data_IF_433630160351
#
_entry.id   IF_433630160351
#
_cell.length_a   1.000
_cell.length_b   1.000
_cell.length_c   1.000
_cell.angle_alpha   90.00
_cell.angle_beta   90.00
_cell.angle_gamma   90.00
#
_symmetry.space_group_name_H-M   'P 1'
#
loop_
_entity.id
_entity.type
_entity.pdbx_description
1 polymer ?
#
# COMPACT_ATOMS: atom_id res chain seq x y z
N UNK A 1 2.48 27.62 -26.79
CA UNK A 1 0.77 26.85 -26.21
C UNK A 1 0.63 27.09 -24.98
N UNK A 2 -0.53 27.97 -24.42
CA UNK A 2 -1.14 27.83 -23.04
C UNK A 2 -0.86 26.13 -22.30
N UNK A 3 -0.37 26.31 -21.27
CA UNK A 3 -0.69 24.85 -20.52
C UNK A 3 -2.02 25.28 -19.45
N UNK A 4 -2.51 24.56 -20.06
CA UNK A 4 -4.14 24.22 -18.80
C UNK A 4 -3.71 23.46 -17.34
N UNK A 5 -4.05 23.88 -16.44
CA UNK A 5 -3.14 23.82 -15.19
C UNK A 5 -4.27 23.12 -14.54
N UNK A 6 -4.68 22.33 -13.49
CA UNK A 6 -5.70 22.16 -12.39
C UNK A 6 -4.68 21.87 -11.24
N UNK A 7 -5.33 22.41 -9.97
CA UNK A 7 -4.79 22.28 -8.77
C UNK A 7 -5.59 21.45 -7.77
N UNK A 8 -5.38 20.27 -7.09
CA UNK A 8 -6.45 20.09 -5.99
C UNK A 8 -5.44 19.68 -5.19
N UNK A 9 -6.23 19.15 -3.94
CA UNK A 9 -5.98 18.51 -2.85
C UNK A 9 -4.77 17.40 -3.03
N UNK A 10 -4.20 17.29 -2.43
CA UNK A 10 -3.52 15.60 -2.27
C UNK A 10 -4.56 14.33 -2.22
N UNK A 11 -4.77 13.70 -3.47
CA UNK A 11 -5.62 13.04 -3.34
C UNK A 11 -4.77 11.20 -2.60
N UNK A 12 -5.77 10.46 -2.12
CA UNK A 12 -5.05 9.02 -1.92
C UNK A 12 -6.36 7.88 -3.31
N UNK A 13 -5.30 6.81 -3.17
CA UNK A 13 -5.14 5.65 -3.74
C UNK A 13 -6.22 4.28 -3.08
N UNK A 14 -7.72 4.22 -3.33
CA UNK A 14 -8.26 3.44 -2.05
C UNK A 14 -8.28 2.24 -2.85
N UNK A 15 -7.20 1.69 -3.64
CA UNK A 15 -7.68 0.06 -4.29
C UNK A 15 -5.96 0.10 -5.10
N UNK A 16 -4.62 0.10 -4.40
CA UNK A 16 -3.13 -0.29 -4.80
C UNK A 16 -3.27 -1.97 -4.51
N UNK A 17 -1.93 -1.73 -5.39
CA UNK A 17 -1.37 -3.79 -5.46
C UNK A 17 -0.17 -3.26 -5.80
N UNK A 18 0.81 -3.07 -4.54
CA UNK A 18 2.15 -3.25 -4.64
C UNK A 18 3.14 -4.07 -4.56
N UNK A 19 2.55 -5.02 -4.42
CA UNK A 19 3.26 -6.20 -5.12
C UNK A 19 4.43 -6.74 -3.81
N UNK A 20 5.73 -7.29 -3.90
CA UNK A 20 6.31 -8.00 -3.55
C UNK A 20 8.24 -7.89 -3.30
N UNK A 21 9.08 -7.48 -2.76
CA UNK A 21 10.24 -7.36 -3.25
C UNK A 21 11.04 -6.54 -4.09
N UNK A 22 11.19 -7.29 -5.14
CA UNK A 22 11.65 -5.97 -6.03
C UNK A 22 11.11 -4.71 -7.08
N UNK A 23 9.56 -5.67 -7.24
CA UNK A 23 8.85 -4.95 -7.68
C UNK A 23 8.00 -3.96 -6.78
N UNK A 24 7.74 -4.54 -5.67
CA UNK A 24 7.49 -3.15 -4.04
C UNK A 24 8.39 -2.10 -4.31
N UNK A 25 9.89 -2.15 -3.99
CA UNK A 25 10.77 -1.35 -4.11
C UNK A 25 11.18 -0.69 -5.73
N UNK A 26 10.26 -1.35 -6.74
CA UNK A 26 10.18 -0.45 -8.23
C UNK A 26 8.94 0.47 -8.36
N UNK A 27 8.19 0.12 -7.46
CA UNK A 27 6.71 0.77 -8.09
C UNK A 27 6.07 1.83 -6.50
N UNK A 28 6.46 1.35 -5.49
CA UNK A 28 5.88 2.33 -4.10
C UNK A 28 6.05 3.54 -4.20
N UNK A 29 7.56 3.93 -4.67
CA UNK A 29 8.01 5.59 -4.67
C UNK A 29 7.30 6.24 -5.92
N UNK A 30 6.47 5.40 -6.86
CA UNK A 30 5.68 6.15 -7.98
C UNK A 30 4.45 6.85 -6.77
N UNK A 31 3.54 5.48 -6.16
CA UNK A 31 2.36 6.02 -5.39
C UNK A 31 2.68 7.26 -4.63
N UNK A 32 3.74 7.03 -3.42
CA UNK A 32 4.14 7.92 -2.51
C UNK A 32 4.10 8.94 -3.29
N UNK A 33 4.85 9.38 -4.21
CA UNK A 33 5.13 10.63 -4.94
C UNK A 33 3.71 11.80 -5.68
N UNK A 34 2.62 10.66 -5.90
CA UNK A 34 1.12 11.41 -6.13
C UNK A 34 -0.11 11.20 -5.06
N UNK A 35 0.40 10.62 -4.40
CA UNK A 35 -0.83 10.42 -3.35
C UNK A 35 -0.53 10.34 -1.67
N UNK A 36 -1.11 11.04 -0.87
CA UNK A 36 -1.10 10.89 0.67
C UNK A 36 -0.69 9.68 1.24
N UNK A 37 -2.19 8.69 0.94
CA UNK A 37 -2.75 7.65 1.62
C UNK A 37 -2.62 6.53 0.60
N UNK A 38 -2.98 5.31 0.61
CA UNK A 38 -3.28 4.35 -0.12
C UNK A 38 -3.65 3.23 0.88
N UNK A 39 -5.11 2.70 0.50
CA UNK A 39 -5.34 0.69 0.42
C UNK A 39 -4.58 0.04 -0.17
N UNK A 40 -3.96 -0.84 0.53
CA UNK A 40 -3.16 -1.57 0.54
C UNK A 40 -3.85 -3.29 -0.04
N UNK A 41 -3.89 -3.86 -0.99
CA UNK A 41 -4.40 -4.99 -0.99
C UNK A 41 -3.39 -6.04 -0.76
N UNK A 42 -4.31 -7.04 -0.39
CA UNK A 42 -3.38 -8.34 0.40
C UNK A 42 -3.02 -9.61 -0.15
N UNK A 43 -3.21 -9.30 -1.25
CA UNK A 43 -3.34 -10.69 -2.62
C UNK A 43 -2.15 -11.18 -3.09
N UNK A 44 -1.16 -10.94 -2.21
CA UNK A 44 0.12 -11.15 -2.17
C UNK A 44 0.57 -13.18 -2.21
N UNK A 45 1.70 -13.55 -2.42
CA UNK A 45 2.30 -15.17 -2.23
C UNK A 45 3.05 -15.29 -1.39
N UNK A 46 2.35 -15.61 -0.45
CA UNK A 46 1.26 -15.94 0.23
C UNK A 46 0.51 -15.23 0.47
N UNK A 47 -0.67 -14.94 0.40
CA UNK A 47 -1.87 -13.72 0.66
C UNK A 47 -1.50 -13.22 2.24
N UNK A 48 -2.04 -11.92 2.46
CA UNK A 48 -1.48 -11.44 3.97
C UNK A 48 -2.81 -11.85 4.35
N UNK A 49 -2.64 -12.69 5.60
CA UNK A 49 -4.49 -13.39 5.98
C UNK A 49 -4.16 -13.05 7.62
N UNK A 50 -2.76 -12.84 8.20
CA UNK A 50 -2.69 -12.10 9.73
C UNK A 50 -2.12 -11.20 9.83
N UNK A 51 -2.67 -10.34 11.26
CA UNK A 51 -2.21 -9.60 11.45
C UNK A 51 -0.47 -9.01 11.72
N UNK A 52 0.13 -10.21 12.15
CA UNK A 52 1.36 -10.27 12.33
C UNK A 52 2.21 -9.86 10.14
N UNK A 53 1.40 -10.78 9.72
CA UNK A 53 1.97 -10.79 7.98
C UNK A 53 1.44 -9.21 7.51
N UNK A 54 0.63 -8.54 8.09
CA UNK A 54 0.25 -7.21 7.84
C UNK A 54 1.27 -6.25 8.05
N UNK A 55 1.88 -6.20 9.48
CA UNK A 55 2.65 -5.64 9.96
C UNK A 55 3.86 -5.56 9.28
N UNK A 56 4.68 -6.78 9.05
CA UNK A 56 5.58 -7.04 8.32
C UNK A 56 5.82 -6.69 7.21
N UNK A 57 4.26 -6.56 6.32
CA UNK A 57 4.69 -6.10 5.23
C UNK A 57 4.78 -4.62 5.24
N UNK A 58 4.09 -3.82 5.81
CA UNK A 58 3.66 -2.47 6.00
C UNK A 58 5.19 -1.79 6.71
N UNK A 59 5.63 -2.50 7.43
CA UNK A 59 7.73 -2.17 7.55
C UNK A 59 8.19 -2.56 6.30
N UNK A 60 8.23 -3.16 5.50
CA UNK A 60 8.46 -3.16 4.03
C UNK A 60 8.57 -2.15 3.15
N UNK A 61 7.10 -2.03 3.19
CA UNK A 61 6.67 -0.68 2.31
C UNK A 61 7.29 0.55 2.55
N UNK A 62 7.40 1.05 4.07
CA UNK A 62 7.58 2.09 4.27
C UNK A 62 9.50 2.06 4.32
N UNK A 63 9.98 1.16 3.76
CA UNK A 63 11.55 1.24 3.37
C UNK A 63 11.64 1.41 2.11
N UNK A 64 10.54 0.67 1.27
CA UNK A 64 10.77 1.08 0.04
C UNK A 64 10.32 2.58 -0.21
N UNK A 65 9.37 2.96 0.60
CA UNK A 65 8.86 4.89 -0.14
C UNK A 65 9.81 5.35 1.61
N UNK A 66 11.20 5.32 2.31
CA UNK A 66 11.52 5.78 2.77
C UNK A 66 11.79 7.73 2.76
N UNK A 67 11.45 8.76 3.69
CA UNK A 67 11.82 10.07 3.60
C UNK A 67 10.47 10.64 2.94
N UNK A 68 9.28 9.93 2.65
CA UNK A 68 7.93 10.50 2.10
C UNK A 68 6.98 10.18 3.30
N UNK A 69 6.22 11.50 3.37
CA UNK A 69 5.12 11.41 4.06
C UNK A 69 3.62 10.34 3.90
N UNK A 70 4.03 9.03 2.88
CA UNK A 70 3.17 8.34 2.33
C UNK A 70 2.53 7.47 3.73
N UNK A 71 1.38 7.51 3.65
CA UNK A 71 0.37 6.29 4.70
C UNK A 71 -0.09 4.97 4.44
N UNK A 72 0.66 3.57 4.15
CA UNK A 72 0.47 2.67 3.79
C UNK A 72 -0.93 2.29 4.77
N UNK A 73 -2.47 1.85 4.25
CA UNK A 73 -3.83 1.29 4.85
C UNK A 73 -3.41 -0.10 4.61
N UNK A 74 -3.33 -0.85 5.68
CA UNK A 74 -2.96 -2.33 5.64
C UNK A 74 -4.95 -3.49 5.78
N UNK A 75 -4.53 -4.06 4.84
CA UNK A 75 -5.52 -5.10 4.58
C UNK A 75 -5.34 -6.20 4.71
N UNK A 76 -6.24 -7.03 5.08
CA UNK A 76 -6.42 -8.77 5.53
C UNK A 76 -6.94 -9.15 4.27
N UNK A 77 -6.54 -10.16 3.65
CA UNK A 77 -7.11 -11.29 2.65
C UNK A 77 -8.27 -12.53 3.62
N UNK A 78 -9.17 -12.10 3.44
CA UNK A 78 -9.98 -13.08 4.32
C UNK A 78 -10.42 -13.83 3.44
N UNK A 79 -10.41 -15.19 4.17
CA UNK A 79 -10.62 -16.56 3.94
C UNK A 79 -11.56 -17.52 4.69
N UNK A 80 -12.22 -18.55 4.36
CA UNK A 80 -13.15 -19.43 5.32
C UNK A 80 -12.30 -19.71 6.25
N UNK A 81 -10.94 -19.36 6.81
CA UNK A 81 -9.77 -19.89 7.75
C UNK A 81 -9.63 -18.81 8.44
N UNK A 82 -10.09 -17.90 8.09
CA UNK A 82 -9.76 -16.37 8.81
C UNK A 82 -10.47 -16.51 10.38
N UNK A 83 -9.64 -16.59 11.34
CA UNK A 83 -10.36 -17.05 13.02
C UNK A 83 -10.66 -15.57 13.29
N UNK A 84 -10.97 -15.44 14.08
CA UNK A 84 -11.68 -13.90 14.80
C UNK A 84 -10.86 -13.39 15.29
N UNK A 85 -10.03 -13.66 15.96
CA UNK A 85 -8.76 -13.49 16.44
C UNK A 85 -7.80 -12.22 15.67
N UNK A 86 -8.19 -12.67 14.39
CA UNK A 86 -6.99 -11.81 13.13
C UNK A 86 -7.92 -10.51 12.51
N UNK A 87 -8.92 -10.59 13.87
CA UNK A 87 -9.66 -8.99 13.45
C UNK A 87 -10.35 -8.78 14.33
#
# INVERSE_FOLDING_TARGET
MTKTTITITQPDDWHLHLRDGEALNSVAPFTAKQFARAIIMPNLNPPVTTVIHAVEYLDQILVAVDGTDFEPLMTLYLTDNTPPSEI
#
